data_IF_161005198227
#
_entry.id   IF_161005198227
#
_cell.length_a   1.000
_cell.length_b   1.000
_cell.length_c   1.000
_cell.angle_alpha   90.00
_cell.angle_beta   90.00
_cell.angle_gamma   90.00
#
_symmetry.space_group_name_H-M   'P 1'
#
loop_
_entity.id
_entity.type
_entity.pdbx_description
1 polymer ?
#
# COMPACT_ATOMS: atom_id res chain seq x y z
N UNK A 1 1.65 -7.76 -12.03
CA UNK A 1 2.00 -7.16 -14.11
C UNK A 1 2.68 -7.95 -14.91
N UNK A 2 4.16 -8.07 -14.49
CA UNK A 2 4.90 -8.43 -15.98
C UNK A 2 4.51 -10.33 -15.68
N UNK A 3 4.65 -10.52 -14.49
CA UNK A 3 4.62 -11.94 -14.12
C UNK A 3 3.13 -12.83 -14.36
N UNK A 4 2.13 -11.78 -14.16
CA UNK A 4 0.78 -12.18 -14.50
C UNK A 4 0.89 -12.41 -16.00
N UNK A 5 1.62 -11.12 -16.44
CA UNK A 5 1.60 -11.94 -18.17
C UNK A 5 2.30 -12.43 -19.13
N UNK A 6 3.30 -13.00 -17.97
CA UNK A 6 3.99 -13.93 -18.62
C UNK A 6 3.27 -16.10 -18.67
N UNK A 7 2.30 -15.46 -17.75
CA UNK A 7 1.43 -16.81 -17.43
C UNK A 7 0.40 -16.73 -18.66
N UNK A 8 0.00 -15.72 -19.50
CA UNK A 8 -0.57 -15.73 -20.32
C UNK A 8 -2.03 -15.68 -20.23
N UNK A 9 -2.25 -15.07 -19.34
CA UNK A 9 -3.95 -14.79 -19.61
C UNK A 9 -4.51 -13.63 -20.50
N UNK A 10 -5.92 -14.71 -21.00
CA UNK A 10 -6.25 -14.19 -22.83
C UNK A 10 -7.18 -12.62 -22.36
N UNK A 11 -7.27 -12.00 -20.84
CA UNK A 11 -8.04 -10.95 -21.17
C UNK A 11 -7.16 -9.84 -20.14
N UNK A 12 -7.46 -8.52 -19.75
CA UNK A 12 -6.72 -7.37 -19.23
C UNK A 12 -7.03 -7.71 -17.69
N UNK A 13 -8.66 -8.01 -17.66
CA UNK A 13 -9.09 -7.96 -16.34
C UNK A 13 -8.59 -9.12 -15.43
N UNK A 14 -8.65 -10.41 -15.91
CA UNK A 14 -8.06 -11.58 -15.03
C UNK A 14 -6.78 -11.19 -14.83
N UNK A 15 -6.12 -10.51 -15.80
CA UNK A 15 -4.47 -10.18 -15.56
C UNK A 15 -4.81 -9.46 -14.10
N UNK A 16 -5.01 -8.37 -14.30
CA UNK A 16 -5.45 -7.36 -13.24
C UNK A 16 -5.77 -7.84 -12.14
N UNK A 17 -6.82 -8.66 -11.61
CA UNK A 17 -7.13 -9.50 -10.43
C UNK A 17 -6.14 -10.50 -10.21
N UNK A 18 -5.71 -11.28 -11.02
CA UNK A 18 -4.32 -11.72 -10.54
C UNK A 18 -3.14 -11.08 -10.49
N UNK A 19 -2.70 -9.98 -10.55
CA UNK A 19 -2.04 -9.26 -10.34
C UNK A 19 -1.85 -8.38 -8.74
N UNK A 20 -3.46 -8.66 -8.50
CA UNK A 20 -3.67 -7.60 -7.02
C UNK A 20 -3.77 -8.85 -5.98
N UNK A 21 -4.44 -9.99 -6.71
CA UNK A 21 -4.01 -11.16 -5.77
C UNK A 21 -3.02 -11.38 -5.30
N UNK A 22 -1.99 -11.07 -6.11
CA UNK A 22 -0.66 -11.69 -5.89
C UNK A 22 -0.03 -10.61 -4.66
N UNK A 23 -0.50 -9.98 -5.41
CA UNK A 23 0.50 -8.14 -4.37
C UNK A 23 -0.59 -8.32 -2.98
N UNK A 24 -1.66 -8.25 -2.85
CA UNK A 24 -2.04 -8.46 -1.55
C UNK A 24 -1.37 -9.68 -0.56
N UNK A 25 -1.07 -11.14 -1.32
CA UNK A 25 -0.10 -12.23 -0.29
C UNK A 25 0.78 -11.44 -0.32
N UNK A 26 1.78 -10.93 -1.10
CA UNK A 26 3.22 -10.35 -1.19
C UNK A 26 2.97 -9.46 0.08
N UNK A 27 2.04 -8.41 0.01
CA UNK A 27 1.88 -7.11 1.41
C UNK A 27 1.60 -8.24 2.43
N UNK A 28 0.59 -9.02 3.05
CA UNK A 28 0.32 -9.72 3.76
C UNK A 28 1.84 -10.66 3.93
N UNK A 29 2.38 -11.16 3.44
CA UNK A 29 4.14 -11.70 4.20
C UNK A 29 4.41 -11.07 4.32
N UNK A 30 5.08 -9.72 3.70
CA UNK A 30 6.38 -9.00 3.94
C UNK A 30 5.63 -8.58 4.61
N UNK A 31 5.16 -6.83 4.29
CA UNK A 31 4.48 -5.77 4.82
C UNK A 31 4.08 -6.27 6.18
N UNK A 32 2.85 -7.06 6.70
CA UNK A 32 2.22 -7.38 7.68
C UNK A 32 3.45 -8.60 8.46
N UNK A 33 3.25 -9.44 8.13
CA UNK A 33 4.21 -10.67 8.84
C UNK A 33 5.57 -10.41 9.04
N UNK A 34 5.48 -10.46 8.16
CA UNK A 34 7.44 -9.93 8.03
C UNK A 34 8.02 -8.76 9.11
N UNK A 35 7.35 -7.51 8.86
CA UNK A 35 7.70 -6.37 9.75
C UNK A 35 7.37 -6.88 11.32
N UNK A 36 5.99 -7.39 11.88
CA UNK A 36 5.68 -7.78 12.64
C UNK A 36 6.87 -8.99 13.58
N UNK A 37 7.42 -10.25 12.52
CA UNK A 37 8.39 -10.66 13.43
C UNK A 37 10.00 -10.46 12.89
N UNK A 38 10.06 -9.68 12.31
CA UNK A 38 11.41 -9.11 12.10
C UNK A 38 11.40 -8.14 13.14
N UNK A 39 10.58 -7.09 13.04
CA UNK A 39 11.01 -6.17 13.99
C UNK A 39 10.73 -5.90 15.44
N UNK A 40 10.10 -7.36 15.56
CA UNK A 40 9.52 -7.88 17.11
C UNK A 40 10.64 -8.15 17.50
N UNK A 41 11.89 -9.10 16.53
CA UNK A 41 13.12 -9.51 17.46
C UNK A 41 14.22 -8.29 17.07
N UNK A 42 13.79 -7.48 16.31
CA UNK A 42 15.08 -6.44 16.66
C UNK A 42 14.93 -5.49 17.88
N UNK A 43 13.73 -5.30 17.82
CA UNK A 43 13.25 -4.56 18.97
C UNK A 43 13.12 -4.91 20.61
N UNK A 44 13.26 -6.39 20.74
CA UNK A 44 13.43 -6.72 21.95
C UNK A 44 14.96 -8.12 21.83
N UNK A 45 15.47 -7.12 20.78
CA UNK A 45 16.92 -8.38 20.91
C UNK A 45 17.83 -8.91 21.78
N UNK A 46 17.63 -7.34 22.83
CA UNK A 46 18.33 -7.35 24.29
C UNK A 46 17.68 -8.49 25.23
N UNK A 47 16.47 -7.96 25.23
CA UNK A 47 15.59 -9.09 25.71
C UNK A 47 15.64 -10.31 25.45
N UNK A 48 15.68 -10.82 24.75
CA UNK A 48 16.01 -12.11 23.69
C UNK A 48 17.52 -12.58 23.93
N UNK A 49 18.36 -11.46 24.19
CA UNK A 49 19.63 -12.58 24.36
C UNK A 49 19.79 -12.71 25.98
N UNK A 50 19.41 -11.84 27.08
CA UNK A 50 19.44 -12.50 28.36
C UNK A 50 18.50 -12.82 29.14
N UNK A 51 17.12 -13.20 28.87
CA UNK A 51 16.06 -14.34 28.97
C UNK A 51 16.18 -15.30 28.42
N UNK A 52 15.44 -16.45 29.54
CA UNK A 52 15.47 -17.77 28.95
C UNK A 52 14.67 -17.89 28.68
N UNK A 53 14.58 -18.81 27.34
CA UNK A 53 13.80 -19.35 26.60
C UNK A 53 12.29 -19.32 26.76
N UNK A 54 12.19 -19.75 27.84
CA UNK A 54 10.66 -19.71 28.49
C UNK A 54 9.87 -18.07 28.63
N UNK A 55 10.38 -17.76 28.46
CA UNK A 55 10.03 -16.05 28.31
C UNK A 55 9.23 -15.41 26.79
N UNK A 56 9.90 -16.38 25.98
CA UNK A 56 10.05 -15.64 24.10
C UNK A 56 8.63 -15.36 24.10
N UNK A 57 7.60 -16.49 24.47
CA UNK A 57 6.59 -16.12 23.44
C UNK A 57 5.31 -15.30 24.58
N UNK A 58 6.32 -14.87 25.68
CA UNK A 58 5.57 -13.44 26.47
C UNK A 58 6.17 -12.18 25.65
N UNK A 59 7.38 -12.14 25.82
CA UNK A 59 7.51 -10.79 24.93
C UNK A 59 7.25 -11.15 23.94
N UNK A 60 7.28 -11.65 22.87
CA UNK A 60 6.51 -11.55 21.63
C UNK A 60 5.37 -10.67 21.66
N UNK A 61 4.25 -11.42 22.81
CA UNK A 61 2.74 -11.08 22.82
C UNK A 61 3.15 -8.95 23.39
N UNK A 62 3.93 -9.46 24.10
CA UNK A 62 4.00 -7.46 24.47
C UNK A 62 4.42 -6.79 23.60
N UNK A 63 5.01 -7.25 22.67
CA UNK A 63 5.92 -6.36 21.25
C UNK A 63 5.27 -6.55 20.28
N UNK A 64 4.00 -7.42 19.86
CA UNK A 64 3.06 -6.87 18.67
C UNK A 64 2.31 -5.92 18.89
N UNK A 65 1.83 -4.83 20.52
CA UNK A 65 0.87 -3.71 20.58
C UNK A 65 2.05 -2.58 20.13
N UNK A 66 3.24 -2.70 20.24
CA UNK A 66 4.32 -1.91 20.35
C UNK A 66 4.79 -1.45 18.79
N UNK A 67 4.16 -2.24 17.87
CA UNK A 67 3.96 -2.37 16.53
C UNK A 67 3.35 -1.18 15.78
N UNK A 68 2.19 -1.15 16.97
CA UNK A 68 1.46 -0.24 16.20
C UNK A 68 1.51 1.10 15.70
N UNK A 69 2.41 1.84 16.37
CA UNK A 69 3.50 3.06 16.28
C UNK A 69 4.27 3.28 14.84
N UNK A 70 4.48 2.29 14.36
CA UNK A 70 5.27 1.87 13.41
C UNK A 70 3.79 1.88 11.68
N UNK A 71 2.70 0.91 12.13
CA UNK A 71 2.15 1.22 11.24
C UNK A 71 0.80 2.33 11.07
N UNK A 72 1.41 2.87 12.18
CA UNK A 72 0.54 4.36 12.52
C UNK A 72 1.23 5.24 11.35
N UNK A 73 2.76 5.37 11.45
CA UNK A 73 3.86 5.85 10.29
C UNK A 73 3.24 5.34 9.30
N UNK A 74 3.37 4.24 8.64
CA UNK A 74 3.02 3.60 7.56
C UNK A 74 1.88 4.22 6.91
N UNK A 75 0.62 4.45 7.99
CA UNK A 75 -0.57 4.81 7.30
C UNK A 75 -0.69 6.13 6.79
N UNK A 76 0.64 7.33 7.26
CA UNK A 76 0.46 8.60 7.21
C UNK A 76 1.30 8.85 6.03
N UNK A 77 2.21 8.07 5.51
CA UNK A 77 3.50 8.07 4.88
C UNK A 77 2.90 7.57 3.39
N UNK A 78 2.42 6.05 3.43
CA UNK A 78 2.19 5.12 2.45
C UNK A 78 0.99 5.79 1.72
N UNK A 79 0.02 5.91 2.91
CA UNK A 79 -1.58 6.29 3.13
C UNK A 79 -2.33 7.80 2.40
N UNK A 80 -1.95 8.47 3.53
CA UNK A 80 -2.17 9.91 3.57
C UNK A 80 -1.49 10.81 2.51
N UNK A 81 -0.05 10.67 2.60
CA UNK A 81 0.44 11.18 1.57
C UNK A 81 0.66 10.50 0.38
N UNK A 82 0.31 9.31 -0.19
CA UNK A 82 0.70 8.77 -1.55
C UNK A 82 -0.94 9.17 -1.99
N UNK A 83 -1.99 8.81 -1.32
CA UNK A 83 -3.50 9.37 -1.80
C UNK A 83 -3.29 11.39 -2.35
N UNK A 84 -2.79 11.79 -1.44
CA UNK A 84 -2.64 13.20 -1.66
C UNK A 84 -1.62 13.85 -2.97
N UNK A 85 -1.10 12.72 -3.24
CA UNK A 85 0.14 13.15 -4.30
C UNK A 85 -0.78 12.75 -5.79
N UNK A 86 -1.42 11.66 -5.41
CA UNK A 86 -2.67 11.13 -6.40
C UNK A 86 -3.34 12.28 -7.28
N UNK A 87 -3.51 12.85 -6.39
CA UNK A 87 -4.47 13.90 -6.76
C UNK A 87 -3.80 14.53 -7.87
N UNK A 88 -2.32 15.02 -7.67
CA UNK A 88 -1.51 16.09 -8.49
C UNK A 88 -1.40 15.32 -9.61
N UNK A 89 -1.59 14.17 -10.10
CA UNK A 89 -1.43 13.23 -11.18
C UNK A 89 0.26 13.28 -11.53
N UNK A 90 0.98 13.54 -10.88
CA UNK A 90 2.78 14.02 -11.20
C UNK A 90 3.28 13.20 -12.41
N UNK A 91 3.12 12.28 -12.65
CA UNK A 91 3.46 11.34 -13.43
C UNK A 91 2.92 11.30 -14.81
N UNK A 92 1.85 11.54 -15.19
CA UNK A 92 1.03 11.81 -16.43
C UNK A 92 0.88 13.39 -16.41
N UNK A 93 1.21 14.19 -15.59
CA UNK A 93 1.56 15.85 -16.13
C UNK A 93 2.90 15.95 -16.73
N UNK A 94 4.15 15.14 -15.67
CA UNK A 94 5.25 15.47 -16.25
C UNK A 94 5.56 15.05 -18.40
N UNK A 95 4.85 13.48 -17.85
CA UNK A 95 4.66 12.88 -19.29
C UNK A 95 4.09 13.60 -20.26
N UNK A 96 3.11 14.37 -20.24
CA UNK A 96 2.05 15.04 -21.00
C UNK A 96 2.79 16.17 -21.31
N UNK A 97 3.96 17.12 -20.37
CA UNK A 97 4.65 18.51 -20.84
C UNK A 97 5.41 17.95 -22.02
N UNK A 98 6.72 16.68 -21.35
CA UNK A 98 7.49 16.43 -22.16
C UNK A 98 6.96 16.08 -23.51
N UNK A 99 5.55 15.31 -23.78
CA UNK A 99 5.81 15.03 -25.19
C UNK A 99 4.93 16.27 -25.51
N UNK A 100 4.24 17.37 -25.39
CA UNK A 100 4.11 18.44 -25.46
C UNK A 100 5.32 18.96 -26.37
N UNK A 101 6.51 19.06 -25.90
CA UNK A 101 7.48 20.15 -26.21
C UNK A 101 7.98 19.13 -27.09
N UNK A 102 8.02 17.82 -27.54
CA UNK A 102 8.86 17.59 -28.39
C UNK A 102 8.26 16.56 -29.56
N UNK A 103 7.61 16.30 -29.58
CA UNK A 103 6.49 15.46 -30.10
C UNK A 103 5.05 16.06 -30.63
N UNK A 104 4.65 16.80 -30.50
CA UNK A 104 3.16 17.10 -30.47
C UNK A 104 3.40 17.94 -31.73
N UNK A 105 2.57 17.97 -32.35
CA UNK A 105 2.41 18.77 -33.90
C UNK A 105 1.22 19.17 -34.22
N UNK A 106 0.23 18.38 -33.94
CA UNK A 106 -0.87 18.48 -34.36
C UNK A 106 -2.06 18.17 -33.03
N UNK A 107 -3.22 18.69 -33.21
CA UNK A 107 -4.07 18.87 -32.41
C UNK A 107 -4.75 17.12 -32.10
N UNK A 108 -4.23 16.10 -32.94
CA UNK A 108 -4.75 14.84 -32.31
C UNK A 108 -3.50 14.29 -31.66
N UNK A 109 -2.05 14.68 -31.82
CA UNK A 109 -1.50 14.69 -30.83
C UNK A 109 -1.71 14.56 -29.38
N UNK A 110 -1.71 15.63 -29.11
CA UNK A 110 -2.05 16.40 -28.13
C UNK A 110 -3.50 15.58 -27.49
N UNK A 111 -4.53 14.92 -28.03
CA UNK A 111 -5.26 14.18 -27.68
C UNK A 111 -4.73 12.94 -26.96
N UNK A 112 -3.41 12.24 -27.75
CA UNK A 112 -3.19 11.15 -27.30
C UNK A 112 -1.87 11.44 -26.01
N UNK A 113 -1.50 11.99 -26.30
CA UNK A 113 -0.52 12.86 -25.28
C UNK A 113 -1.53 13.21 -23.51
N UNK A 114 -2.75 13.09 -24.19
CA UNK A 114 -3.40 13.42 -22.57
C UNK A 114 -4.42 11.81 -21.98
N UNK A 115 -3.66 11.26 -22.16
CA UNK A 115 -4.16 9.83 -21.49
C UNK A 115 -3.52 9.84 -19.89
N UNK A 116 -4.37 9.75 -19.29
CA UNK A 116 -4.28 9.68 -17.34
C UNK A 116 -3.87 8.02 -16.94
N UNK A 117 -4.46 7.31 -18.05
CA UNK A 117 -4.35 5.63 -17.59
C UNK A 117 -5.61 5.14 -16.76
N UNK A 118 -5.55 4.31 -16.55
CA UNK A 118 -6.73 3.11 -15.46
C UNK A 118 -6.51 3.68 -13.64
N UNK A 119 -7.59 3.44 -13.01
CA UNK A 119 -7.74 3.88 -11.88
C UNK A 119 -6.51 2.96 -10.85
N UNK A 120 -6.07 2.50 -11.67
CA UNK A 120 -4.69 1.25 -10.85
C UNK A 120 -5.30 0.09 -10.11
N UNK A 121 -6.32 -0.66 -10.58
CA UNK A 121 -6.93 -1.64 -9.50
C UNK A 121 -5.65 -2.58 -9.26
N UNK A 122 -4.38 -3.10 -9.60
CA UNK A 122 -3.75 -3.93 -9.41
C UNK A 122 -2.80 -3.35 -8.44
N UNK A 123 -2.61 -2.32 -8.32
CA UNK A 123 -2.14 -1.77 -7.03
C UNK A 123 -3.16 -0.57 -5.62
N UNK A 124 -3.98 -0.21 -5.79
CA UNK A 124 -4.66 0.27 -5.34
C UNK A 124 -5.40 -0.56 -4.31
N UNK A 125 -6.03 -1.88 -5.34
CA UNK A 125 -6.99 -2.75 -4.04
C UNK A 125 -6.69 -3.63 -3.38
N UNK A 126 -4.94 -4.09 -3.48
CA UNK A 126 -4.34 -4.78 -2.41
C UNK A 126 -3.67 -3.77 -1.12
N UNK A 127 -3.73 -2.47 -1.49
CA UNK A 127 -3.42 -1.46 -0.48
C UNK A 127 -5.09 -1.39 0.33
N UNK A 128 -5.75 -1.30 -0.19
CA UNK A 128 -6.87 -0.91 0.61
C UNK A 128 -7.15 -1.99 1.22
N UNK A 129 -7.23 -3.09 0.65
CA UNK A 129 -7.11 -4.78 1.40
C UNK A 129 -6.20 -4.85 2.93
N UNK A 130 -4.91 -4.34 2.54
CA UNK A 130 -4.18 -4.32 3.77
C UNK A 130 -4.39 -3.33 5.13
N UNK A 131 -4.80 -2.51 5.00
CA UNK A 131 -5.13 -1.58 5.63
C UNK A 131 -6.96 -1.78 6.35
N UNK A 132 -7.73 -2.55 5.61
CA UNK A 132 -8.75 -2.86 6.58
C UNK A 132 -8.30 -4.20 7.28
N UNK A 133 -6.89 -5.00 7.07
CA UNK A 133 -7.04 -5.83 7.39
C UNK A 133 -5.94 -5.80 8.76
N UNK A 134 -5.38 -3.98 8.84
CA UNK A 134 -4.63 -3.46 9.82
C UNK A 134 -5.49 -3.24 10.65
N UNK A 135 -7.03 -2.35 10.21
CA UNK A 135 -7.78 -2.02 11.04
C UNK A 135 -8.48 -3.20 11.73
N UNK A 136 -9.21 -4.21 11.43
CA UNK A 136 -9.42 -5.36 11.79
C UNK A 136 -8.73 -5.92 12.96
N UNK A 137 -7.55 -6.33 13.02
CA UNK A 137 -6.23 -6.68 13.73
C UNK A 137 -5.91 -5.80 14.74
N UNK A 138 -5.84 -4.41 14.56
CA UNK A 138 -5.57 -3.40 15.59
C UNK A 138 -7.13 -3.29 16.27
N UNK A 139 -8.03 -3.07 15.85
CA UNK A 139 -8.90 -2.73 16.66
C UNK A 139 -9.28 -3.46 17.81
N UNK A 140 -8.96 -4.53 18.44
CA UNK A 140 -8.75 -5.08 19.34
C UNK A 140 -7.55 -4.87 20.26
N UNK A 141 -6.38 -4.48 20.19
CA UNK A 141 -5.48 -4.64 20.32
C UNK A 141 -4.75 -3.21 20.53
N UNK A 142 -4.77 -2.37 19.62
CA UNK A 142 -4.71 -1.23 19.78
C UNK A 142 -5.09 -0.12 19.16
N UNK A 143 -6.35 0.39 19.39
CA UNK A 143 -7.59 1.38 19.28
C UNK A 143 -7.45 2.45 18.31
N UNK A 144 -5.96 3.03 18.70
CA UNK A 144 -5.68 4.29 18.23
C UNK A 144 -5.07 3.96 17.14
N UNK A 145 -5.00 3.26 16.30
CA UNK A 145 -4.77 3.16 14.99
C UNK A 145 -5.92 3.16 13.90
N UNK A 146 -7.42 3.33 14.72
CA UNK A 146 -8.88 3.60 14.02
C UNK A 146 -8.65 4.93 13.27
N UNK A 147 -8.46 5.99 14.04
CA UNK A 147 -8.57 7.22 13.87
C UNK A 147 -7.77 7.39 12.18
N UNK A 148 -6.80 7.02 12.31
CA UNK A 148 -5.48 7.18 10.85
C UNK A 148 -6.39 6.53 9.99
N UNK A 149 -6.61 5.25 10.28
CA UNK A 149 -7.39 4.43 8.89
C UNK A 149 -8.67 4.90 8.55
N UNK A 150 -9.44 5.36 9.36
CA UNK A 150 -10.50 6.11 9.13
C UNK A 150 -10.28 7.37 7.95
N UNK A 151 -9.57 8.05 9.04
CA UNK A 151 -9.07 9.15 8.02
C UNK A 151 -8.30 9.10 6.11
N UNK A 152 -7.56 7.95 6.62
CA UNK A 152 -7.15 7.74 5.35
C UNK A 152 -8.44 7.66 4.07
N UNK A 153 -9.39 6.42 4.43
CA UNK A 153 -10.78 5.96 3.96
C UNK A 153 -11.28 7.17 3.46
N UNK A 154 -12.00 8.39 4.27
CA UNK A 154 -12.40 9.18 4.00
C UNK A 154 -11.80 10.16 2.71
N UNK A 155 -10.86 10.44 2.95
CA UNK A 155 -9.56 11.45 1.88
C UNK A 155 -10.10 10.51 0.94
N UNK A 156 -9.49 9.29 0.68
CA UNK A 156 -8.80 7.91 -0.80
C UNK A 156 -10.50 8.22 -0.98
N UNK A 157 -11.71 8.07 -0.65
CA UNK A 157 -12.82 8.34 -1.13
C UNK A 157 -13.45 9.83 -1.59
N UNK A 158 -12.76 11.03 -0.99
CA UNK A 158 -13.49 11.69 -2.11
C UNK A 158 -12.42 12.21 -3.16
N UNK A 159 -10.91 11.60 -2.99
CA UNK A 159 -10.16 11.69 -4.43
C UNK A 159 -10.28 10.59 -5.23
N UNK A 160 -10.53 9.77 -5.25
CA UNK A 160 -11.30 8.43 -6.05
C UNK A 160 -12.31 8.89 -6.88
N UNK A 161 -12.99 9.68 -5.95
CA UNK A 161 -14.60 9.73 -6.78
C UNK A 161 -14.45 11.32 -7.52
N UNK A 162 -13.35 12.22 -6.89
CA UNK A 162 -12.86 13.28 -8.04
C UNK A 162 -12.35 12.91 -9.37
N UNK A 163 -11.31 11.55 -9.58
CA UNK A 163 -10.84 11.40 -10.30
C UNK A 163 -11.68 10.54 -11.16
#
# INVERSE_FOLDING_TARGET
MIMSKFEGFGSISSLERRSASRYYLFSFVNIFLGNILTGTAFQQLDSFIHQPANQYPITIGTAIPLKASFFITYIMVDGWSGIAAEVLMLKPLIIYHLKNFFLVKTEKDREEAMDPGSIGFNTGEPRIQLYFLLGLVYAAVTPTVLPFIIIFFGLAYVVFRHQ
#
